data_IF_745966762862
#
_entry.id   IF_745966762862
#
_cell.length_a   1.000
_cell.length_b   1.000
_cell.length_c   1.000
_cell.angle_alpha   90.00
_cell.angle_beta   90.00
_cell.angle_gamma   90.00
#
_symmetry.space_group_name_H-M   'P 1'
#
loop_
_entity.id
_entity.type
_entity.pdbx_description
1 polymer ?
#
# COMPACT_ATOMS: atom_id res chain seq x y z
N UNK A 1 -23.22 2.72 10.62
CA UNK A 1 -24.18 3.86 10.23
C UNK A 1 -25.17 3.69 8.70
N UNK A 2 -25.84 4.34 8.28
CA UNK A 2 -26.37 3.73 6.86
C UNK A 2 -27.19 5.50 6.50
N UNK A 3 -27.27 5.42 5.43
CA UNK A 3 -27.53 6.64 4.81
C UNK A 3 -28.92 6.93 4.33
N UNK A 4 -29.36 7.75 4.63
CA UNK A 4 -30.89 8.02 4.39
C UNK A 4 -31.25 7.85 2.73
N UNK A 5 -32.13 7.68 2.35
CA UNK A 5 -32.52 8.06 0.68
C UNK A 5 -32.04 9.54 0.43
N UNK A 6 -31.82 10.15 -0.93
CA UNK A 6 -31.27 10.77 -1.12
C UNK A 6 -29.89 11.16 -1.84
N UNK A 7 -29.29 12.16 -1.98
CA UNK A 7 -27.97 11.94 -3.00
C UNK A 7 -27.03 11.60 -2.28
N UNK A 8 -26.74 11.59 -1.18
CA UNK A 8 -25.59 11.00 -0.82
C UNK A 8 -26.01 9.23 -0.51
N UNK A 9 -27.16 9.17 -0.36
CA UNK A 9 -27.59 7.23 -0.79
C UNK A 9 -26.92 7.01 -2.34
N UNK A 10 -27.79 7.43 -3.13
CA UNK A 10 -27.41 7.25 -4.64
C UNK A 10 -26.17 7.44 -5.35
N UNK A 11 -25.38 8.31 -4.33
CA UNK A 11 -23.82 7.97 -4.49
C UNK A 11 -23.01 6.82 -4.20
N UNK A 12 -23.73 6.65 -2.91
CA UNK A 12 -23.04 5.45 -2.64
C UNK A 12 -23.31 4.12 -3.56
N UNK A 13 -24.67 4.33 -3.86
CA UNK A 13 -25.16 3.29 -4.49
C UNK A 13 -24.47 2.89 -6.22
N UNK A 14 -24.20 4.16 -6.48
CA UNK A 14 -23.43 4.34 -8.11
C UNK A 14 -21.71 3.86 -7.73
N UNK A 15 -21.15 4.05 -6.68
CA UNK A 15 -20.04 3.46 -6.53
C UNK A 15 -19.96 1.76 -6.06
N UNK A 16 -20.76 1.83 -5.59
CA UNK A 16 -21.01 0.22 -5.23
C UNK A 16 -21.01 -0.70 -6.37
N UNK A 17 -22.53 -0.31 -7.45
CA UNK A 17 -22.07 -0.65 -8.91
C UNK A 17 -21.54 -0.53 -9.47
N UNK A 18 -20.47 0.37 -9.70
CA UNK A 18 -18.73 0.79 -10.12
C UNK A 18 -17.61 -0.03 -9.70
N UNK A 19 -17.57 -0.39 -8.21
CA UNK A 19 -16.93 -1.39 -7.94
C UNK A 19 -17.09 -2.79 -8.42
N UNK A 20 -18.30 -3.31 -8.54
CA UNK A 20 -18.54 -4.43 -8.64
C UNK A 20 -18.70 -4.89 -10.16
N UNK A 21 -18.16 -3.71 -11.06
CA UNK A 21 -18.46 -3.68 -12.54
C UNK A 21 -16.80 -4.03 -13.03
N UNK A 22 -15.85 -3.58 -11.85
CA UNK A 22 -14.22 -4.08 -12.30
C UNK A 22 -14.11 -5.69 -12.38
N UNK A 23 -12.99 -5.46 -12.85
CA UNK A 23 -13.13 -7.02 -13.11
C UNK A 23 -11.56 -6.99 -12.85
N UNK A 24 -11.70 -8.16 -11.43
CA UNK A 24 -10.64 -8.14 -10.47
C UNK A 24 -9.19 -9.10 -10.71
N UNK A 25 -9.33 -9.70 -11.83
CA UNK A 25 -8.29 -10.48 -12.41
C UNK A 25 -7.55 -9.60 -13.32
N UNK A 26 -8.30 -8.22 -14.35
CA UNK A 26 -7.35 -7.32 -14.71
C UNK A 26 -6.61 -5.83 -13.56
N UNK A 27 -7.74 -6.10 -12.38
CA UNK A 27 -6.32 -6.00 -11.27
C UNK A 27 -5.58 -6.48 -10.12
N UNK A 28 -5.31 -7.34 -10.61
CA UNK A 28 -4.50 -8.29 -9.89
C UNK A 28 -3.73 -9.04 -11.29
N UNK A 29 -3.58 -8.91 -12.10
CA UNK A 29 -2.81 -8.74 -13.51
C UNK A 29 -0.99 -7.80 -13.26
N UNK A 30 -1.01 -6.97 -12.58
CA UNK A 30 0.29 -6.87 -12.60
C UNK A 30 0.80 -7.80 -10.92
N UNK A 31 0.32 -7.84 -10.17
CA UNK A 31 1.25 -9.06 -9.16
C UNK A 31 1.58 -10.20 -9.66
N UNK A 32 0.15 -10.39 -10.75
CA UNK A 32 0.52 -12.36 -10.75
C UNK A 32 1.97 -12.05 -12.24
N UNK A 33 2.27 -11.04 -13.18
CA UNK A 33 3.02 -11.20 -13.71
C UNK A 33 4.42 -11.25 -13.08
N UNK A 34 4.40 -10.03 -12.21
CA UNK A 34 6.17 -10.41 -11.25
C UNK A 34 5.91 -11.10 -10.54
N UNK A 35 5.20 -11.92 -9.97
CA UNK A 35 4.81 -13.29 -9.43
C UNK A 35 5.45 -14.40 -10.27
N UNK A 36 5.63 -14.37 -11.57
CA UNK A 36 5.99 -15.39 -12.70
C UNK A 36 4.52 -16.10 -12.64
N UNK A 37 3.31 -15.84 -12.13
CA UNK A 37 2.43 -16.74 -12.29
C UNK A 37 1.87 -16.73 -13.64
N UNK A 38 0.51 -17.93 -13.97
CA UNK A 38 -0.14 -17.75 -14.99
C UNK A 38 -1.35 -16.66 -14.71
N UNK A 39 -1.76 -16.02 -16.07
CA UNK A 39 -2.63 -14.86 -15.84
C UNK A 39 -3.88 -15.75 -15.94
N UNK A 40 -5.41 -15.84 -15.53
CA UNK A 40 -6.49 -16.18 -15.97
C UNK A 40 -7.16 -16.16 -17.08
N UNK A 41 -7.81 -16.69 -17.86
CA UNK A 41 -8.26 -16.44 -19.07
C UNK A 41 -9.76 -15.89 -19.18
N UNK A 42 -9.84 -15.20 -20.43
CA UNK A 42 -11.56 -14.29 -20.57
C UNK A 42 -12.45 -15.86 -20.64
N UNK A 43 -13.39 -15.29 -20.82
CA UNK A 43 -14.27 -16.00 -21.60
C UNK A 43 -14.60 -16.41 -22.76
N UNK A 44 -13.69 -15.76 -23.62
CA UNK A 44 -13.30 -16.17 -24.77
C UNK A 44 -12.10 -16.91 -24.99
N UNK A 45 -11.31 -16.98 -24.18
CA UNK A 45 -9.82 -17.93 -23.72
C UNK A 45 -8.87 -17.14 -23.88
N UNK A 46 -9.13 -15.65 -24.21
CA UNK A 46 -7.52 -14.87 -24.29
C UNK A 46 -7.53 -15.02 -22.55
N UNK A 47 -5.48 -14.85 -22.48
CA UNK A 47 -4.62 -14.39 -21.28
C UNK A 47 -5.75 -12.82 -21.04
N UNK A 48 -6.10 -12.76 -19.73
CA UNK A 48 -6.49 -11.62 -19.02
C UNK A 48 -5.48 -10.85 -19.12
N UNK A 49 -5.77 -8.90 -19.21
CA UNK A 49 -4.66 -8.10 -19.23
C UNK A 49 -4.81 -7.16 -18.43
N UNK A 50 -3.81 -6.20 -17.98
CA UNK A 50 -4.12 -5.14 -17.32
C UNK A 50 -5.25 -4.18 -17.68
N UNK A 51 -5.57 -3.19 -16.70
CA UNK A 51 -6.85 -2.50 -16.97
C UNK A 51 -5.49 -1.19 -17.76
N UNK A 52 -5.93 -0.59 -19.04
CA UNK A 52 -4.98 0.56 -19.64
C UNK A 52 -4.73 1.65 -19.23
N UNK A 53 -4.02 2.97 -19.43
CA UNK A 53 -3.30 3.74 -18.75
C UNK A 53 -2.68 3.18 -17.78
N UNK A 54 -2.65 3.80 -16.02
CA UNK A 54 -1.36 4.13 -15.42
C UNK A 54 -0.95 2.89 -14.89
N UNK A 55 -2.19 2.02 -15.17
CA UNK A 55 -2.20 0.29 -14.61
C UNK A 55 -1.10 -0.62 -15.57
N UNK A 56 -0.64 0.24 -17.07
CA UNK A 56 0.45 -0.76 -17.72
C UNK A 56 1.04 0.72 -17.87
N UNK A 57 1.59 1.65 -17.73
CA UNK A 57 2.53 2.58 -17.90
C UNK A 57 3.72 3.11 -16.70
N UNK A 58 3.49 2.06 -15.75
CA UNK A 58 4.70 2.06 -14.61
C UNK A 58 4.19 2.07 -13.11
N UNK A 59 3.14 2.57 -13.10
CA UNK A 59 2.36 2.39 -11.79
C UNK A 59 1.32 1.09 -11.77
N UNK A 60 1.69 -0.03 -12.44
CA UNK A 60 1.18 -1.26 -12.34
C UNK A 60 0.72 -1.23 -11.05
N UNK A 61 -0.52 -1.84 -10.77
CA UNK A 61 -0.76 -2.65 -9.44
C UNK A 61 -1.29 -1.73 -7.99
N UNK A 62 -1.20 -0.31 -8.30
CA UNK A 62 -1.29 0.53 -7.42
C UNK A 62 -3.09 1.18 -7.18
N UNK A 63 -4.07 0.82 -8.38
CA UNK A 63 -5.37 0.69 -7.89
C UNK A 63 -6.38 -0.84 -7.46
N UNK A 64 -5.29 -1.89 -7.27
CA UNK A 64 -5.67 -2.87 -6.68
C UNK A 64 -5.95 -2.53 -4.70
N UNK A 65 -5.16 -2.12 -4.45
CA UNK A 65 -4.95 -1.71 -3.25
C UNK A 65 -6.21 -0.87 -2.31
N UNK A 66 -6.25 0.33 -3.55
CA UNK A 66 -7.48 1.43 -3.35
C UNK A 66 -8.58 0.38 -3.55
N UNK A 67 -9.18 -0.65 -4.60
CA UNK A 67 -9.66 -1.80 -4.67
C UNK A 67 -10.16 -2.20 -3.28
N UNK A 68 -9.26 -2.74 -3.11
CA UNK A 68 -9.69 -4.30 -1.61
C UNK A 68 -9.90 -2.60 -0.32
N UNK A 69 -9.16 -1.53 -0.47
CA UNK A 69 -10.12 -0.48 0.75
C UNK A 69 -10.93 -0.13 0.47
N UNK A 70 -11.61 -0.29 -0.74
CA UNK A 70 -13.19 0.03 -0.95
C UNK A 70 -14.40 -1.09 -0.57
N UNK A 71 -13.92 -2.14 -1.19
CA UNK A 71 -14.47 -3.30 -1.08
C UNK A 71 -14.48 -3.53 0.77
N UNK A 72 -13.55 -3.32 1.27
CA UNK A 72 -13.93 -3.30 2.88
C UNK A 72 -14.24 -2.07 3.20
N UNK A 73 -14.63 -0.91 2.53
CA UNK A 73 -15.69 0.01 3.39
C UNK A 73 -16.67 -0.20 2.97
N UNK A 74 -17.03 -0.72 1.50
CA UNK A 74 -18.64 -1.38 0.92
C UNK A 74 -19.03 -2.40 1.91
N UNK A 75 -18.46 -3.51 2.31
CA UNK A 75 -18.75 -4.62 3.42
C UNK A 75 -19.19 -4.30 4.72
N UNK A 76 -18.57 -3.03 4.68
CA UNK A 76 -19.49 -2.30 6.63
C UNK A 76 -20.76 -1.53 6.27
N UNK A 77 -21.16 -1.14 4.85
CA UNK A 77 -22.20 -0.14 4.98
C UNK A 77 -22.94 -0.32 3.56
N UNK A 78 -22.85 -1.29 2.55
CA UNK A 78 -23.80 -1.74 1.89
C UNK A 78 -24.77 -2.64 2.20
N UNK A 79 -26.11 -2.60 1.56
CA UNK A 79 -26.93 -3.32 1.78
C UNK A 79 -26.83 -5.21 1.56
N UNK A 80 -26.28 -5.19 0.83
CA UNK A 80 -25.98 -6.78 0.45
C UNK A 80 -24.21 -6.88 0.19
N UNK A 81 -23.60 -7.10 1.64
CA UNK A 81 -22.29 -6.94 1.29
C UNK A 81 -21.36 -8.13 1.02
N UNK A 82 -21.99 -9.04 0.89
CA UNK A 82 -21.29 -10.48 0.16
C UNK A 82 -20.51 -10.35 -1.31
N UNK A 83 -21.10 -9.74 -2.30
CA UNK A 83 -19.73 -9.48 -3.51
C UNK A 83 -18.86 -8.60 -2.98
N UNK A 84 -18.87 -7.91 -1.59
CA UNK A 84 -17.64 -7.03 -1.52
C UNK A 84 -16.64 -7.81 -0.48
N UNK A 85 -17.28 -8.59 0.31
CA UNK A 85 -16.60 -9.29 0.99
C UNK A 85 -15.66 -10.67 -0.03
N UNK A 86 -16.35 -11.47 -1.08
CA UNK A 86 -15.94 -12.36 -2.18
C UNK A 86 -14.72 -11.43 -2.62
N UNK A 87 -14.70 -9.95 -3.18
CA UNK A 87 -14.03 -9.41 -3.56
C UNK A 87 -12.67 -9.26 -3.41
N UNK A 88 -13.41 -8.65 -1.67
CA UNK A 88 -11.59 -8.84 -1.04
C UNK A 88 -10.78 -10.03 -0.88
N UNK A 89 -11.50 -10.82 -0.25
CA UNK A 89 -11.15 -12.28 -0.63
C UNK A 89 -10.45 -12.76 -1.06
N UNK A 90 -11.11 -12.53 -2.64
CA UNK A 90 -9.90 -12.94 -3.66
C UNK A 90 -9.07 -11.96 -3.85
N UNK A 91 -8.93 -10.46 -3.68
CA UNK A 91 -7.72 -9.90 -3.94
C UNK A 91 -6.84 -10.83 -2.85
N UNK A 92 -7.14 -10.64 -1.60
CA UNK A 92 -6.36 -11.28 -1.02
C UNK A 92 -5.67 -12.58 -0.75
N UNK A 93 -6.44 -13.73 -1.12
CA UNK A 93 -5.90 -14.56 -1.06
C UNK A 93 -5.17 -14.86 -2.38
N UNK A 94 -5.14 -13.82 -3.63
CA UNK A 94 -4.45 -13.67 -4.94
C UNK A 94 -3.22 -13.29 -4.78
N UNK A 95 -2.77 -12.10 -3.61
CA UNK A 95 -1.05 -11.63 -3.28
C UNK A 95 -0.48 -12.50 -2.53
N UNK A 96 -1.61 -13.58 -1.28
CA UNK A 96 -0.90 -14.11 -1.00
C UNK A 96 -0.24 -15.54 -1.71
N UNK A 97 -0.60 -16.07 -3.06
CA UNK A 97 -0.45 -16.54 -4.08
C UNK A 97 0.65 -16.47 -4.84
N UNK A 98 0.87 -14.88 -4.89
CA UNK A 98 1.66 -14.19 -5.32
C UNK A 98 2.92 -13.70 -4.52
N UNK A 99 3.13 -13.63 -3.35
CA UNK A 99 3.70 -13.65 -2.18
C UNK A 99 4.51 -14.92 -1.96
N UNK A 100 3.91 -16.12 -1.92
CA UNK A 100 4.33 -17.32 -1.61
C UNK A 100 5.47 -17.81 -3.07
N UNK A 101 5.23 -17.47 -4.50
CA UNK A 101 6.06 -17.61 -5.54
C UNK A 101 7.35 -17.17 -5.08
N UNK A 102 7.46 -16.02 -4.59
CA UNK A 102 9.14 -15.10 -3.28
C UNK A 102 9.91 -16.34 -2.77
N UNK A 103 8.96 -17.26 -1.83
CA UNK A 103 9.53 -18.04 -0.85
C UNK A 103 10.92 -18.27 -0.76
N UNK A 104 11.59 -18.72 -2.12
CA UNK A 104 13.03 -19.23 -2.34
C UNK A 104 13.92 -17.99 -2.75
N UNK A 105 13.63 -16.60 -3.27
CA UNK A 105 14.04 -15.76 -3.06
C UNK A 105 14.55 -14.85 -2.21
N UNK A 106 15.61 -14.68 -2.34
CA UNK A 106 16.84 -14.39 -0.91
C UNK A 106 16.08 -12.70 -0.46
N UNK A 107 16.16 -11.86 -2.11
CA UNK A 107 15.97 -10.29 -1.81
C UNK A 107 14.05 -10.17 -1.47
N UNK A 108 13.65 -11.08 -2.54
CA UNK A 108 11.82 -10.51 -2.94
C UNK A 108 11.33 -11.58 -1.91
N UNK A 109 11.56 -12.52 -0.96
CA UNK A 109 10.78 -13.10 0.01
C UNK A 109 9.78 -12.43 0.75
N UNK A 110 8.73 -12.63 1.05
CA UNK A 110 7.61 -11.74 1.38
C UNK A 110 7.37 -10.63 0.40
N UNK A 111 7.67 -10.61 -0.65
CA UNK A 111 7.49 -8.86 -1.46
C UNK A 111 6.13 -9.70 -1.70
N UNK A 112 5.12 -9.03 -2.27
CA UNK A 112 4.05 -8.32 -3.44
C UNK A 112 3.26 -7.64 -3.63
N UNK A 113 3.55 -6.82 -4.67
CA UNK A 113 3.17 -6.01 -5.59
C UNK A 113 2.96 -5.47 -6.95
N UNK A 114 2.54 -5.10 -7.93
CA UNK A 114 2.37 -4.78 -9.28
C UNK A 114 4.00 -4.25 -10.28
N UNK A 115 4.43 -3.74 -9.43
CA UNK A 115 5.83 -2.81 -9.71
C UNK A 115 6.38 -3.16 -10.60
N UNK A 116 6.49 -2.80 -11.91
CA UNK A 116 7.34 -3.40 -12.87
C UNK A 116 8.85 -3.70 -12.92
N UNK A 117 9.60 -4.25 -13.42
CA UNK A 117 10.60 -5.31 -12.89
C UNK A 117 10.90 -4.91 -11.86
N UNK A 118 10.50 -5.10 -10.67
CA UNK A 118 10.36 -5.00 -9.15
C UNK A 118 11.83 -5.90 -8.77
N UNK A 119 12.07 -7.31 -9.16
CA UNK A 119 13.25 -7.77 -9.24
C UNK A 119 14.26 -6.89 -8.59
N UNK A 120 14.71 -6.01 -10.02
CA UNK A 120 15.50 -5.46 -10.80
C UNK A 120 15.50 -4.24 -9.50
N UNK A 121 13.90 -3.46 -9.02
CA UNK A 121 14.71 -2.43 -8.59
C UNK A 121 14.94 -2.47 -7.19
N UNK A 122 14.11 -3.34 -6.70
CA UNK A 122 14.08 -4.04 -5.25
C UNK A 122 15.72 -4.49 -4.93
N UNK A 123 15.99 -5.51 -6.08
CA UNK A 123 17.34 -5.92 -6.08
C UNK A 123 18.31 -4.46 -5.67
N UNK A 124 18.42 -3.78 -6.31
CA UNK A 124 19.71 -2.33 -6.51
C UNK A 124 19.19 -1.74 -5.14
N UNK A 125 18.71 -1.44 -5.06
CA UNK A 125 17.69 -0.89 -3.30
C UNK A 125 18.73 -1.81 -2.36
N UNK A 126 18.21 -3.12 -2.24
CA UNK A 126 18.43 -4.06 -1.05
C UNK A 126 20.33 -4.25 -1.47
N UNK A 127 21.15 -4.05 -2.46
CA UNK A 127 22.66 -3.68 -2.57
C UNK A 127 23.28 -2.10 -2.25
N UNK A 128 21.84 -1.20 -1.69
CA UNK A 128 22.25 0.33 -1.58
C UNK A 128 22.14 0.93 -2.67
N UNK A 129 21.98 0.42 -4.12
CA UNK A 129 21.95 1.02 -4.55
C UNK A 129 21.17 2.36 -4.93
N UNK A 130 20.88 3.05 -5.11
CA UNK A 130 19.48 3.75 -4.76
C UNK A 130 19.96 5.49 -5.72
N UNK A 131 18.92 4.96 -6.92
CA UNK A 131 19.04 6.35 -7.92
C UNK A 131 17.69 6.81 -7.56
N UNK A 132 17.44 8.39 -7.25
CA UNK A 132 16.04 8.68 -6.75
C UNK A 132 15.96 10.01 -7.62
N UNK A 133 14.68 10.47 -7.61
CA UNK A 133 14.13 11.57 -8.20
C UNK A 133 12.17 11.71 -7.73
N UNK A 134 11.89 12.97 -7.78
CA UNK A 134 10.47 13.18 -7.23
C UNK A 134 9.66 12.13 -7.26
N UNK A 135 9.88 11.52 -8.65
CA UNK A 135 8.45 10.46 -8.81
C UNK A 135 9.42 9.03 -9.86
N UNK A 136 10.58 8.61 -9.65
CA UNK A 136 11.32 7.88 -9.51
C UNK A 136 11.92 7.21 -8.74
N UNK A 137 12.19 5.77 -8.52
CA UNK A 137 13.44 5.17 -7.71
C UNK A 137 13.92 4.29 -8.64
N UNK A 138 15.19 3.92 -8.91
CA UNK A 138 15.93 2.97 -9.60
C UNK A 138 14.70 2.69 -11.12
N UNK A 139 14.51 3.88 -12.17
CA UNK A 139 14.18 3.70 -12.94
C UNK A 139 12.76 3.51 -13.19
N UNK A 140 12.12 3.05 -11.81
CA UNK A 140 10.35 2.59 -11.66
C UNK A 140 10.03 3.86 -11.24
N UNK A 141 8.54 4.01 -11.92
CA UNK A 141 8.13 5.22 -11.80
C UNK A 141 7.04 5.00 -10.01
N UNK A 142 7.61 5.62 -9.22
CA UNK A 142 7.06 5.87 -7.62
C UNK A 142 7.09 4.28 -7.31
N UNK A 143 8.03 3.26 -7.09
CA UNK A 143 7.96 2.16 -6.55
C UNK A 143 7.67 2.29 -5.13
N UNK A 144 7.87 3.19 -4.38
CA UNK A 144 6.93 2.69 -2.88
C UNK A 144 5.90 3.31 -2.60
N UNK A 145 5.46 4.34 -3.39
CA UNK A 145 3.78 4.64 -3.59
C UNK A 145 3.05 3.44 -3.72
N UNK A 146 3.17 3.18 -4.73
CA UNK A 146 2.98 1.45 -4.99
C UNK A 146 2.70 0.64 -4.58
N UNK A 147 3.96 0.10 -3.53
CA UNK A 147 3.97 -0.82 -2.31
C UNK A 147 2.90 -0.24 -1.50
N UNK A 148 2.92 0.80 -1.38
CA UNK A 148 2.14 1.41 0.12
C UNK A 148 1.00 1.28 -0.22
N UNK A 149 0.14 1.58 -1.18
CA UNK A 149 -1.31 0.99 -1.74
C UNK A 149 -1.71 -0.61 -1.47
N UNK A 150 -0.26 -0.95 -1.45
CA UNK A 150 -0.72 -2.81 -1.07
C UNK A 150 -0.48 -2.83 0.52
N UNK A 151 0.04 -2.22 0.75
CA UNK A 151 -0.02 -1.92 2.27
C UNK A 151 -1.07 -1.81 3.27
N UNK A 152 -1.82 -0.15 2.54
CA UNK A 152 -2.89 -0.27 3.17
C UNK A 152 -4.12 -0.35 3.04
N UNK A 153 -4.36 -1.13 1.59
CA UNK A 153 -5.73 -2.31 1.45
C UNK A 153 -5.18 -3.34 2.64
N UNK A 154 -4.08 -4.02 2.86
CA UNK A 154 -4.09 -5.73 3.38
C UNK A 154 -4.13 -4.84 5.16
N UNK A 155 -4.18 -3.73 5.70
CA UNK A 155 -4.26 -3.35 6.74
C UNK A 155 -5.39 -3.01 7.31
N UNK A 156 -6.58 -1.96 6.03
CA UNK A 156 -7.98 -2.04 6.31
C UNK A 156 -8.87 -3.28 6.18
N UNK A 157 -8.06 -4.16 5.69
CA UNK A 157 -8.81 -5.46 5.54
C UNK A 157 -8.65 -6.36 7.17
N UNK A 158 -7.09 -6.17 7.73
CA UNK A 158 -6.81 -6.92 8.59
C UNK A 158 -7.86 -6.44 10.05
N UNK A 159 -7.58 -4.89 9.72
CA UNK A 159 -8.55 -4.25 10.83
C UNK A 159 -10.11 -4.43 10.86
N UNK A 160 -10.80 -4.16 9.68
CA UNK A 160 -11.84 -4.27 9.54
C UNK A 160 -12.92 -5.67 9.66
N UNK A 161 -11.79 -6.11 8.69
CA UNK A 161 -13.02 -7.67 8.39
C UNK A 161 -12.79 -8.74 9.60
N UNK A 162 -12.01 -8.30 10.55
CA UNK A 162 -11.93 -9.39 12.12
C UNK A 162 -13.52 -9.75 12.49
N UNK A 163 -14.52 -9.14 12.42
CA UNK A 163 -15.69 -9.44 13.02
C UNK A 163 -16.71 -9.42 11.58
N UNK A 164 -16.14 -9.11 10.43
CA UNK A 164 -16.63 -9.72 8.72
C UNK A 164 -16.30 -10.92 8.18
N UNK A 165 -15.20 -11.59 8.04
CA UNK A 165 -15.32 -12.55 7.61
C UNK A 165 -13.63 -12.71 8.05
N UNK A 166 -14.15 -13.19 9.57
CA UNK A 166 -11.99 -13.73 10.32
C UNK A 166 -10.98 -14.10 9.19
N UNK A 167 -11.46 -15.41 8.25
CA UNK A 167 -10.43 -15.97 7.82
C UNK A 167 -9.92 -15.40 6.49
N UNK A 168 -10.56 -13.97 5.92
CA UNK A 168 -9.80 -12.78 5.19
C UNK A 168 -9.09 -12.16 5.94
N UNK A 169 -9.39 -11.98 7.35
CA UNK A 169 -8.42 -10.76 7.99
C UNK A 169 -7.47 -11.35 8.33
N UNK A 170 -7.62 -12.58 8.82
CA UNK A 170 -6.45 -13.27 9.04
C UNK A 170 -5.25 -13.51 8.06
N UNK A 171 -5.50 -13.55 6.80
CA UNK A 171 -4.82 -13.69 6.03
C UNK A 171 -4.00 -12.47 5.44
N UNK A 172 -4.65 -11.60 5.48
CA UNK A 172 -4.01 -10.30 5.00
C UNK A 172 -3.32 -9.96 6.23
N UNK A 173 -3.60 -9.98 7.51
CA UNK A 173 -2.74 -10.06 8.71
C UNK A 173 -1.12 -10.41 8.17
N UNK A 174 -1.64 -12.00 7.58
CA UNK A 174 0.15 -12.71 7.43
C UNK A 174 0.47 -12.33 5.97
N UNK A 175 -0.14 -11.51 5.43
CA UNK A 175 0.18 -11.30 4.02
C UNK A 175 1.12 -9.89 4.34
N UNK A 176 0.13 -9.29 5.17
CA UNK A 176 1.35 -7.69 5.27
C UNK A 176 2.06 -7.51 6.14
N UNK A 177 2.36 -8.57 6.79
CA UNK A 177 3.38 -8.73 8.02
C UNK A 177 4.60 -9.40 7.18
N UNK A 178 4.80 -10.36 6.11
CA UNK A 178 5.20 -10.85 5.67
C UNK A 178 6.00 -9.64 4.59
N UNK A 179 5.06 -9.12 4.20
CA UNK A 179 5.41 -7.55 3.38
C UNK A 179 5.66 -6.65 3.95
N UNK A 180 5.77 -6.55 5.53
CA UNK A 180 6.77 -5.58 6.46
C UNK A 180 8.12 -6.01 6.49
N UNK A 181 8.26 -7.34 6.74
CA UNK A 181 9.29 -7.93 6.80
C UNK A 181 10.52 -8.17 6.25
N UNK A 182 9.69 -8.08 4.66
CA UNK A 182 10.42 -7.95 3.16
C UNK A 182 10.82 -6.72 3.65
N UNK A 183 10.05 -5.95 3.95
CA UNK A 183 10.68 -4.50 3.25
C UNK A 183 12.15 -4.14 4.13
N UNK A 184 12.12 -4.53 5.77
CA UNK A 184 12.52 -4.10 7.00
C UNK A 184 14.07 -4.77 6.42
N UNK A 185 13.76 -6.11 6.10
CA UNK A 185 14.60 -6.80 5.85
C UNK A 185 15.88 -6.24 4.99
N UNK A 186 15.43 -5.58 3.78
CA UNK A 186 16.09 -5.10 2.57
C UNK A 186 16.03 -3.22 3.02
N UNK A 187 15.78 -2.89 3.73
CA UNK A 187 15.47 -1.56 4.31
C UNK A 187 16.89 -0.75 5.28
N UNK A 188 16.75 -2.01 6.43
CA UNK A 188 17.30 -2.04 7.69
C UNK A 188 19.21 -1.75 7.80
N UNK A 189 19.70 -2.63 6.80
CA UNK A 189 20.92 -2.56 6.73
C UNK A 189 21.26 -1.10 5.88
N UNK A 190 20.59 -0.48 5.41
CA UNK A 190 20.83 0.70 4.53
C UNK A 190 21.37 1.88 6.06
N UNK A 191 22.39 2.71 5.90
CA UNK A 191 22.65 4.18 6.74
C UNK A 191 21.65 5.37 5.95
N UNK A 192 21.72 6.01 7.15
CA UNK A 192 20.47 7.24 6.79
C UNK A 192 20.45 7.74 5.62
N UNK A 193 21.72 7.79 5.01
CA UNK A 193 22.02 8.58 3.52
C UNK A 193 21.28 8.35 2.88
N UNK A 194 21.52 6.77 2.39
CA UNK A 194 21.16 5.87 1.44
C UNK A 194 19.37 6.05 1.48
N UNK A 195 18.62 5.76 2.46
CA UNK A 195 17.47 5.88 3.05
C UNK A 195 16.64 7.15 2.71
N UNK A 196 17.66 8.40 3.08
CA UNK A 196 17.12 9.82 2.85
C UNK A 196 16.98 9.84 1.16
N UNK A 197 17.91 9.02 0.38
CA UNK A 197 17.90 9.31 -1.06
C UNK A 197 16.51 7.83 -1.13
N UNK A 198 16.16 7.53 -0.99
CA UNK A 198 14.86 6.59 -0.98
C UNK A 198 13.43 7.72 -0.67
N UNK A 199 13.49 8.77 -0.10
CA UNK A 199 12.52 9.72 0.70
C UNK A 199 12.18 10.38 -0.24
N UNK A 200 13.21 11.24 -1.53
CA UNK A 200 13.13 11.92 -2.87
C UNK A 200 12.26 11.56 -3.55
N UNK A 201 11.95 10.27 -4.02
CA UNK A 201 10.60 9.72 -4.46
C UNK A 201 9.83 9.59 -3.86
N UNK A 202 8.01 9.96 -4.48
CA UNK A 202 7.04 9.60 -3.80
C UNK A 202 6.87 8.19 -3.03
N UNK A 203 6.62 8.08 -1.85
CA UNK A 203 6.53 7.46 -0.90
C UNK A 203 4.86 6.84 -0.65
N UNK A 204 4.02 7.49 -0.29
CA UNK A 204 2.41 7.79 0.24
C UNK A 204 3.02 7.66 1.24
N UNK A 205 1.82 6.70 2.16
CA UNK A 205 1.59 7.06 3.61
C UNK A 205 2.70 5.71 4.02
N UNK A 206 3.98 5.11 3.88
CA UNK A 206 4.93 4.47 4.32
C UNK A 206 4.94 4.63 5.83
N UNK A 207 5.00 6.15 6.57
CA UNK A 207 4.98 6.33 7.62
C UNK A 207 3.59 5.39 8.41
N UNK A 208 2.52 5.91 8.22
CA UNK A 208 1.14 5.09 8.67
C UNK A 208 1.68 4.08 8.91
N UNK A 209 1.59 3.34 7.53
CA UNK A 209 1.25 2.07 7.43
C UNK A 209 2.34 1.14 8.69
N UNK A 210 3.74 1.74 8.76
CA UNK A 210 4.37 1.28 9.53
C UNK A 210 4.43 1.49 11.06
N UNK A 211 3.83 2.64 11.51
CA UNK A 211 3.39 3.07 12.87
C UNK A 211 1.78 2.08 13.07
N UNK A 212 1.14 2.24 12.27
CA UNK A 212 -0.26 0.95 12.24
C UNK A 212 0.13 -0.52 12.60
N UNK A 213 1.25 -0.87 12.09
CA UNK A 213 1.91 -2.38 12.04
C UNK A 213 2.31 -2.02 14.08
N UNK A 214 2.97 -1.34 13.75
CA UNK A 214 3.61 -1.02 15.33
C UNK A 214 2.76 -1.15 16.75
N UNK A 215 1.44 -0.03 15.93
CA UNK A 215 0.15 -0.03 17.40
C UNK A 215 -0.68 -1.41 17.20
N UNK A 216 -0.38 -2.26 16.48
CA UNK A 216 -1.05 -3.43 16.62
C UNK A 216 -0.43 -4.96 16.86
N UNK A 217 1.29 -4.93 16.92
CA UNK A 217 2.39 -5.79 16.90
C UNK A 217 2.82 -5.38 18.26
N UNK A 218 3.32 -4.38 18.47
CA UNK A 218 4.00 -3.79 19.82
C UNK A 218 5.90 -4.07 19.13
N UNK A 219 5.90 -4.68 17.81
CA UNK A 219 7.28 -4.85 17.01
C UNK A 219 8.14 -3.78 17.36
N UNK A 220 9.37 -3.09 17.76
CA UNK A 220 9.88 -2.27 17.91
C UNK A 220 10.21 -1.72 16.57
N UNK A 221 11.09 -2.41 15.72
CA UNK A 221 11.23 -2.45 14.50
C UNK A 221 10.28 -1.63 13.28
N UNK A 222 8.92 -2.10 13.87
CA UNK A 222 8.25 -1.14 13.02
C UNK A 222 7.79 0.28 13.18
N UNK A 223 7.58 0.64 14.77
CA UNK A 223 8.44 2.11 14.90
C UNK A 223 9.48 2.90 14.72
N UNK A 224 10.47 1.99 14.80
CA UNK A 224 11.82 2.53 13.76
C UNK A 224 11.30 3.02 12.33
N UNK A 225 10.71 1.77 11.98
CA UNK A 225 11.05 2.22 10.32
C UNK A 225 9.46 3.10 9.67
N UNK A 226 8.79 3.45 10.84
CA UNK A 226 7.62 4.75 10.82
C UNK A 226 8.82 5.85 11.00
N UNK A 227 9.55 5.93 12.00
CA UNK A 227 10.38 7.32 12.26
C UNK A 227 11.45 7.73 10.77
N UNK A 228 11.84 6.42 10.08
CA UNK A 228 12.51 6.49 9.49
C UNK A 228 12.04 7.29 8.29
N UNK A 229 10.54 6.80 8.06
CA UNK A 229 9.78 7.53 6.86
C UNK A 229 9.32 8.73 7.25
N UNK A 230 9.58 9.30 8.40
CA UNK A 230 8.99 10.80 8.49
C UNK A 230 9.33 11.94 7.58
N UNK A 231 10.15 11.75 6.88
CA UNK A 231 10.74 12.54 5.59
C UNK A 231 11.26 13.92 6.92
N UNK A 232 12.08 13.92 7.19
CA UNK A 232 12.69 15.14 8.13
C UNK A 232 13.29 16.21 7.58
N UNK A 233 13.37 16.33 6.26
CA UNK A 233 13.59 17.77 5.45
C UNK A 233 12.57 18.55 5.74
N UNK A 234 10.74 17.84 5.59
CA UNK A 234 9.85 18.26 5.64
C UNK A 234 9.59 18.26 7.25
N UNK A 235 9.51 17.27 7.77
CA UNK A 235 9.14 17.20 9.07
C UNK A 235 9.51 17.88 9.87
N UNK A 236 10.80 18.39 10.16
CA UNK A 236 11.56 19.10 10.96
C UNK A 236 11.35 20.43 10.99
N UNK A 237 11.45 21.16 9.79
CA UNK A 237 10.91 22.76 9.70
C UNK A 237 9.42 22.49 10.01
N UNK A 238 8.94 22.05 9.42
CA UNK A 238 7.50 22.55 10.41
C UNK A 238 6.76 21.94 11.85
N UNK A 239 7.93 20.84 12.25
CA UNK A 239 7.69 20.75 13.86
C UNK A 239 8.06 22.32 14.49
N UNK A 240 8.91 23.15 13.85
CA UNK A 240 9.48 24.49 14.21
C UNK A 240 8.36 25.69 13.67
N UNK A 241 7.07 25.44 12.95
CA UNK A 241 6.32 26.24 12.62
C UNK A 241 6.64 26.99 11.25
N UNK A 242 7.73 26.53 10.34
CA UNK A 242 8.07 26.77 8.90
C UNK A 242 7.44 26.37 8.12
N UNK A 243 6.73 26.93 7.36
CA UNK A 243 6.29 26.54 6.28
C UNK A 243 7.31 26.35 5.11
N UNK A 244 7.31 24.76 4.88
CA UNK A 244 7.94 24.94 3.85
C UNK A 244 7.46 24.15 2.43
N UNK A 245 5.98 24.09 2.16
CA UNK A 245 5.44 23.20 1.80
C UNK A 245 5.11 23.99 0.55
N UNK A 246 5.33 25.37 -0.10
CA UNK A 246 5.10 26.03 -1.25
C UNK A 246 6.18 25.54 -2.46
N UNK A 247 4.95 25.33 -3.73
CA UNK A 247 5.73 24.72 -4.75
C UNK A 247 5.50 23.31 -4.60
N UNK A 248 5.31 22.90 -3.27
CA UNK A 248 5.49 21.23 -3.05
C UNK A 248 3.96 20.53 -4.15
N UNK A 249 3.98 19.15 -4.28
CA UNK A 249 2.86 18.32 -4.97
C UNK A 249 2.30 18.35 -3.69
N UNK A 250 0.75 18.63 -3.66
CA UNK A 250 -0.08 18.20 -2.13
C UNK A 250 0.14 16.07 -1.61
N UNK A 251 0.07 15.79 -3.17
CA UNK A 251 -0.33 14.23 -3.01
C UNK A 251 0.53 13.70 -2.23
N UNK A 252 1.81 13.94 -2.50
CA UNK A 252 3.02 13.59 -2.21
C UNK A 252 3.62 13.88 -0.57
N UNK A 253 2.50 15.15 -0.62
CA UNK A 253 3.30 15.60 1.28
C UNK A 253 2.30 15.43 2.27
N UNK A 254 0.50 15.10 1.75
CA UNK A 254 -0.57 14.92 2.94
C UNK A 254 -0.41 13.62 3.60
N UNK A 255 -0.02 12.26 2.74
CA UNK A 255 0.20 11.46 3.66
C UNK A 255 1.35 11.25 4.09
N UNK A 256 2.16 11.85 4.63
CA UNK A 256 3.42 11.88 5.16
C UNK A 256 2.54 12.49 6.66
N UNK A 257 1.75 13.40 6.46
CA UNK A 257 1.27 14.51 7.83
C UNK A 257 0.52 12.93 8.69
N UNK A 258 -0.03 12.50 7.70
CA UNK A 258 -1.29 11.49 8.57
C UNK A 258 -0.33 10.55 9.15
N UNK A 259 0.75 9.87 8.86
CA UNK A 259 2.01 9.12 9.10
C UNK A 259 2.24 10.02 10.69
N UNK A 260 3.08 11.31 10.44
CA UNK A 260 3.46 11.99 11.79
C UNK A 260 1.92 12.06 12.86
N UNK A 261 1.02 12.31 12.46
CA UNK A 261 -0.09 12.13 13.37
C UNK A 261 -0.59 11.08 13.96
N UNK A 262 -0.08 9.91 12.90
CA UNK A 262 -0.44 8.30 14.04
C UNK A 262 0.48 8.42 14.71
N UNK A 263 2.06 8.56 14.42
CA UNK A 263 2.74 8.34 15.48
C UNK A 263 2.71 9.39 16.45
N UNK A 264 2.43 10.33 16.82
CA UNK A 264 2.40 11.42 17.42
C UNK A 264 1.24 10.73 18.52
N UNK A 265 -0.13 10.06 18.10
CA UNK A 265 -0.99 9.69 18.90
C UNK A 265 -0.47 8.34 19.56
N UNK A 266 0.63 7.58 19.18
CA UNK A 266 0.61 6.16 19.41
C UNK A 266 2.21 6.58 20.74
N UNK A 267 2.78 7.56 20.28
CA UNK A 267 4.01 7.40 20.93
C UNK A 267 4.17 9.00 22.12
N UNK A 268 2.94 9.50 22.15
CA UNK A 268 2.76 10.44 22.74
C UNK A 268 3.75 11.93 22.13
N UNK A 269 4.17 11.51 20.98
CA UNK A 269 5.12 12.41 20.53
C UNK A 269 4.58 13.96 19.59
N UNK A 270 4.89 14.99 21.21
CA UNK A 270 4.76 16.26 20.65
C UNK A 270 5.06 16.87 19.58
N UNK A 271 6.66 16.58 18.76
CA UNK A 271 6.95 17.27 17.52
C UNK A 271 6.08 16.49 16.61
N UNK A 272 5.63 15.48 16.39
CA UNK A 272 4.92 15.06 15.51
C UNK A 272 3.34 15.82 15.77
N UNK A 273 2.81 16.07 16.78
CA UNK A 273 1.45 16.90 16.60
C UNK A 273 1.94 18.09 16.23
N UNK A 274 3.22 18.50 16.98
CA UNK A 274 3.22 20.34 16.43
C UNK A 274 3.70 20.27 14.57
N UNK A 275 4.01 18.89 14.00
CA UNK A 275 4.05 19.53 12.48
C UNK A 275 3.09 18.84 11.61
N UNK A 276 1.89 18.91 12.05
CA UNK A 276 0.68 18.47 11.97
C UNK A 276 -0.55 19.68 11.96
#
# INVERSE_FOLDING_TARGET
MRLLPGEHFDAQQAGARYLLELDVDRLLYPFRREAGLPQPTDADGNPVTSYPNWEETGLDGHIAGHYLSACVGFAQVADDPQPFIDRAATVVRSWHECQQSFAGDAVMRGYVGGVPDSRTVFGRLAAGDVESQNFSMNDAWVPMYNVHKTFAGLLDTWADFASIDEQTSQLARTVVLDLADWWCRIAEPLDDETFDRILVSEFGGMCESFAELYARTGEERYHVMADRFKDHAIFDPLAQGEDVLTGMHANTQIPKVLGWERLGAICNDEQADAAT
#
